data_IF_205662657676
#
_entry.id   IF_205662657676
#
_cell.length_a   1.000
_cell.length_b   1.000
_cell.length_c   1.000
_cell.angle_alpha   90.00
_cell.angle_beta   90.00
_cell.angle_gamma   90.00
#
_symmetry.space_group_name_H-M   'P 1'
#
loop_
_entity.id
_entity.type
_entity.pdbx_description
1 polymer ?
#
# COMPACT_ATOMS: atom_id res chain seq x y z
N UNK A 1 -7.31 4.10 -14.87
CA UNK A 1 -7.19 4.88 -13.71
C UNK A 1 -6.86 6.12 -13.94
N UNK A 2 -6.97 7.30 -13.79
CA UNK A 2 -6.68 8.70 -14.35
C UNK A 2 -5.87 9.27 -12.77
N UNK A 3 -6.13 9.08 -11.74
CA UNK A 3 -5.92 9.80 -10.37
C UNK A 3 -5.01 8.58 -9.70
N UNK A 4 -6.06 7.87 -8.75
CA UNK A 4 -4.96 7.19 -8.25
C UNK A 4 -3.90 5.98 -8.65
N UNK A 5 -3.28 6.36 -9.59
CA UNK A 5 -2.23 5.31 -10.36
C UNK A 5 -1.85 4.62 -8.94
N UNK A 6 -0.45 3.88 -9.79
CA UNK A 6 0.43 2.96 -8.66
C UNK A 6 1.41 3.77 -8.30
N UNK A 7 1.95 4.93 -8.80
CA UNK A 7 2.57 5.73 -8.76
C UNK A 7 2.16 6.85 -7.22
N UNK A 8 0.98 7.18 -7.71
CA UNK A 8 -0.22 7.65 -6.78
C UNK A 8 0.45 7.33 -5.54
N UNK A 9 0.04 6.05 -5.17
CA UNK A 9 0.08 4.94 -4.08
C UNK A 9 1.27 4.78 -3.88
N UNK A 10 2.32 4.74 -4.39
CA UNK A 10 3.67 4.46 -3.94
C UNK A 10 4.36 6.11 -3.42
N UNK A 11 4.01 7.36 -3.87
CA UNK A 11 3.86 8.60 -3.61
C UNK A 11 3.19 8.77 -1.92
N UNK A 12 1.99 8.19 -1.97
CA UNK A 12 1.18 7.89 -0.69
C UNK A 12 2.54 7.81 0.33
N UNK A 13 2.76 6.04 0.30
CA UNK A 13 3.24 5.24 1.09
C UNK A 13 4.82 5.75 1.05
N UNK A 14 5.70 6.89 0.56
CA UNK A 14 6.38 7.00 0.26
C UNK A 14 6.42 8.54 1.66
N UNK A 15 5.78 9.54 1.56
CA UNK A 15 5.10 10.59 2.11
C UNK A 15 5.76 10.14 3.96
N UNK A 16 5.10 9.04 4.10
CA UNK A 16 5.36 8.84 5.81
C UNK A 16 6.42 8.01 6.16
N UNK A 17 7.49 7.88 4.90
CA UNK A 17 8.78 7.45 5.56
C UNK A 17 9.31 8.02 6.67
N UNK A 18 9.58 9.63 6.58
CA UNK A 18 10.56 10.39 7.36
C UNK A 18 9.93 10.55 8.98
N UNK A 19 8.36 10.17 9.06
CA UNK A 19 7.92 10.82 10.38
C UNK A 19 8.94 10.20 11.25
N UNK A 20 9.41 9.01 11.68
CA UNK A 20 9.95 8.10 12.69
C UNK A 20 11.95 7.78 12.37
N UNK A 21 12.07 8.48 11.61
CA UNK A 21 13.81 8.15 11.20
C UNK A 21 14.61 8.98 12.15
N UNK A 22 15.11 8.04 12.78
CA UNK A 22 16.51 8.42 13.68
C UNK A 22 17.40 9.15 13.33
N UNK A 23 18.43 9.54 13.34
CA UNK A 23 20.10 9.95 13.64
C UNK A 23 20.66 9.23 14.12
N UNK A 24 21.97 8.49 13.28
CA UNK A 24 23.08 7.65 13.90
C UNK A 24 24.38 7.90 13.29
N UNK A 25 25.18 8.43 13.88
CA UNK A 25 26.37 8.62 13.47
C UNK A 25 26.85 6.95 12.59
N UNK A 26 26.57 6.01 13.64
CA UNK A 26 26.92 4.51 13.34
C UNK A 26 26.28 4.11 11.63
N UNK A 27 25.36 5.17 10.98
CA UNK A 27 25.23 4.97 9.95
C UNK A 27 25.41 5.44 9.00
N UNK A 28 26.86 6.03 9.02
CA UNK A 28 28.04 6.66 8.00
C UNK A 28 28.80 5.63 7.45
N UNK A 29 28.91 4.32 7.74
CA UNK A 29 30.09 3.16 7.60
C UNK A 29 29.10 1.67 7.43
N UNK A 30 29.20 0.99 6.94
CA UNK A 30 28.82 0.03 6.23
C UNK A 30 29.43 -1.01 7.69
N UNK A 31 28.33 -1.30 8.68
CA UNK A 31 28.99 -2.59 9.92
C UNK A 31 27.73 -3.13 9.98
N UNK A 32 28.60 -4.78 9.77
CA UNK A 32 27.29 -6.26 9.80
C UNK A 32 26.83 -6.05 11.24
N UNK A 33 28.01 -6.06 12.32
CA UNK A 33 28.14 -6.00 13.54
C UNK A 33 26.70 -5.58 14.18
N UNK A 34 26.91 -4.10 13.55
CA UNK A 34 25.91 -2.57 14.71
C UNK A 34 24.47 -3.04 13.51
N UNK A 35 24.74 -3.61 12.36
CA UNK A 35 22.90 -3.60 11.70
C UNK A 35 22.95 -5.23 12.17
N UNK A 36 23.68 -5.95 12.66
CA UNK A 36 22.66 -7.41 13.77
C UNK A 36 22.20 -6.70 14.76
N UNK A 37 23.25 -6.10 15.58
CA UNK A 37 22.28 -5.19 17.04
C UNK A 37 21.42 -4.73 16.92
N UNK A 38 20.63 -4.11 15.92
CA UNK A 38 20.17 -2.76 15.77
C UNK A 38 19.32 -4.17 15.03
N UNK A 39 19.20 -4.58 14.24
CA UNK A 39 17.90 -5.35 13.60
C UNK A 39 17.80 -6.46 14.77
N UNK A 40 18.26 -6.96 15.85
CA UNK A 40 18.19 -7.75 17.12
C UNK A 40 17.14 -6.88 17.92
N UNK A 41 17.27 -5.91 18.15
CA UNK A 41 16.53 -4.67 19.11
C UNK A 41 15.15 -3.93 18.89
N UNK A 42 15.30 -3.90 17.32
CA UNK A 42 14.16 -3.86 16.50
C UNK A 42 13.53 -5.15 16.80
N UNK A 43 13.42 -6.27 16.81
CA UNK A 43 12.83 -7.82 15.96
C UNK A 43 11.92 -7.39 17.68
N UNK A 44 12.60 -7.11 18.84
CA UNK A 44 12.41 -7.73 20.12
C UNK A 44 11.39 -6.46 20.53
N UNK A 45 11.50 -5.32 20.28
CA UNK A 45 10.36 -4.47 19.96
C UNK A 45 9.25 -4.25 19.81
N UNK A 46 9.55 -5.08 18.12
CA UNK A 46 8.48 -5.75 17.22
C UNK A 46 7.41 -6.82 17.83
N UNK A 47 8.02 -7.57 18.59
CA UNK A 47 7.07 -8.61 19.11
C UNK A 47 6.59 -8.56 20.50
N UNK A 48 7.47 -7.77 21.22
CA UNK A 48 6.82 -6.98 22.25
C UNK A 48 5.20 -6.39 22.20
N UNK A 49 5.45 -5.34 21.07
CA UNK A 49 4.36 -4.95 20.62
C UNK A 49 3.28 -5.73 20.31
N UNK A 50 3.37 -6.35 19.19
CA UNK A 50 2.20 -8.15 18.88
C UNK A 50 1.89 -8.27 19.85
N UNK A 51 2.82 -8.61 21.04
CA UNK A 51 2.32 -9.18 22.34
C UNK A 51 1.44 -8.26 22.51
N UNK A 52 1.25 -7.01 23.12
CA UNK A 52 0.96 -6.63 23.69
C UNK A 52 -0.77 -5.97 23.17
N UNK A 53 -0.79 -5.94 21.96
CA UNK A 53 -1.89 -5.87 20.55
C UNK A 53 -2.86 -6.82 20.58
N UNK A 54 -2.15 -8.37 20.59
CA UNK A 54 -2.84 -9.28 20.19
C UNK A 54 -3.14 -10.80 21.63
N UNK A 55 -2.57 -9.98 22.90
CA UNK A 55 -3.16 -10.51 23.95
C UNK A 55 -2.68 -12.40 24.11
N UNK A 56 -3.58 -12.43 24.54
CA UNK A 56 -3.91 -14.60 24.03
C UNK A 56 -3.70 -15.14 23.24
N UNK A 57 -3.87 -14.59 22.00
CA UNK A 57 -3.80 -15.00 20.52
C UNK A 57 -2.60 -14.88 20.15
N UNK A 58 -1.50 -14.01 21.08
CA UNK A 58 0.11 -14.02 20.22
C UNK A 58 1.23 -15.40 19.92
N UNK A 59 1.45 -15.15 18.76
CA UNK A 59 2.03 -16.45 18.52
C UNK A 59 3.57 -15.67 18.16
N UNK A 60 4.49 -16.29 18.83
CA UNK A 60 6.01 -15.38 19.00
C UNK A 60 6.79 -16.14 17.74
N UNK A 61 6.38 -16.71 17.02
CA UNK A 61 7.12 -17.19 16.10
C UNK A 61 6.49 -16.62 14.47
N UNK A 62 5.01 -16.41 14.70
CA UNK A 62 4.29 -15.55 13.92
C UNK A 62 5.00 -14.37 13.71
N UNK A 63 5.29 -13.69 14.86
CA UNK A 63 5.57 -12.38 14.88
C UNK A 63 6.89 -12.03 14.90
N UNK A 64 7.98 -12.53 14.67
CA UNK A 64 9.38 -12.75 14.01
C UNK A 64 9.09 -13.16 12.66
N UNK A 65 8.47 -13.84 12.11
CA UNK A 65 8.57 -14.22 10.61
C UNK A 65 7.55 -12.57 9.72
N UNK A 66 6.99 -12.26 10.84
CA UNK A 66 6.57 -10.94 10.02
C UNK A 66 7.35 -10.15 9.95
N UNK A 67 8.17 -9.41 11.36
CA UNK A 67 9.18 -8.76 10.98
C UNK A 67 10.07 -8.46 9.74
N UNK A 68 10.69 -9.95 10.37
CA UNK A 68 11.42 -11.09 9.20
C UNK A 68 10.76 -10.34 7.84
N UNK A 69 9.64 -10.34 7.16
CA UNK A 69 8.94 -10.37 6.04
C UNK A 69 8.85 -8.62 5.82
N UNK A 70 8.41 -8.42 6.38
CA UNK A 70 8.18 -6.72 6.23
C UNK A 70 9.46 -5.95 6.60
N UNK A 71 10.78 -6.27 7.07
CA UNK A 71 12.02 -5.89 6.89
C UNK A 71 12.75 -6.22 4.99
N UNK A 72 12.35 -7.16 5.06
CA UNK A 72 13.14 -7.64 3.33
C UNK A 72 12.22 -6.62 2.37
N UNK A 73 10.78 -6.68 2.37
CA UNK A 73 9.89 -6.12 1.72
C UNK A 73 10.75 -4.25 1.64
N UNK A 74 10.56 -3.88 3.07
CA UNK A 74 11.35 -2.21 3.07
C UNK A 74 12.23 -1.99 2.69
N UNK A 75 12.99 -3.12 2.60
CA UNK A 75 14.64 -2.77 1.97
C UNK A 75 13.95 -2.82 0.37
N UNK A 76 13.83 -3.74 -0.18
CA UNK A 76 13.17 -4.01 -1.85
C UNK A 76 12.76 -2.99 -1.99
N UNK A 77 11.32 -2.27 -1.27
CA UNK A 77 10.89 -1.12 -1.60
C UNK A 77 11.54 -0.03 -1.95
N UNK A 78 12.28 0.36 -0.72
CA UNK A 78 13.12 1.42 -0.84
C UNK A 78 14.32 1.24 -1.97
N UNK A 79 14.72 0.25 -2.53
CA UNK A 79 15.41 0.10 -3.53
C UNK A 79 15.31 0.17 -4.87
N UNK A 80 14.08 0.10 -4.42
CA UNK A 80 13.42 0.35 -6.34
C UNK A 80 12.63 1.85 -5.94
N UNK A 81 12.28 2.41 -5.24
CA UNK A 81 11.82 3.46 -5.30
C UNK A 81 12.15 5.00 -5.06
N UNK A 82 13.30 4.97 -3.89
CA UNK A 82 14.56 5.76 -4.02
C UNK A 82 15.17 6.60 -4.83
N UNK A 83 15.20 8.06 -4.57
CA UNK A 83 16.58 8.03 -6.03
C UNK A 83 17.74 8.15 -6.05
N UNK A 84 18.29 7.61 -6.75
CA UNK A 84 19.78 7.00 -6.96
C UNK A 84 20.48 7.81 -6.17
N UNK A 85 20.63 9.56 -5.80
CA UNK A 85 21.12 10.36 -5.15
C UNK A 85 21.21 9.86 -3.64
N UNK A 86 20.04 9.84 -3.11
CA UNK A 86 19.70 8.98 -1.87
C UNK A 86 20.21 7.69 -1.48
N UNK A 87 19.85 6.93 -2.66
CA UNK A 87 20.72 5.78 -2.53
C UNK A 87 22.22 5.39 -2.25
N UNK A 88 23.13 6.09 -3.31
CA UNK A 88 24.02 6.11 -3.34
C UNK A 88 24.58 6.86 -1.51
N UNK A 89 23.75 8.10 -0.87
CA UNK A 89 24.58 8.08 0.14
C UNK A 89 24.46 7.11 1.50
N UNK A 90 23.63 6.38 1.05
CA UNK A 90 23.52 4.98 1.77
C UNK A 90 24.57 3.96 2.10
N UNK A 91 24.81 4.27 3.24
CA UNK A 91 26.22 2.95 3.19
C UNK A 91 25.67 1.45 3.60
N UNK A 92 24.43 1.58 4.28
CA UNK A 92 23.46 0.07 4.85
C UNK A 92 21.70 0.29 3.90
N UNK A 93 21.65 -0.02 3.24
CA UNK A 93 20.05 0.05 2.94
C UNK A 93 19.40 -0.79 4.34
N UNK A 94 19.58 -1.97 4.53
CA UNK A 94 18.96 -2.45 5.65
C UNK A 94 18.84 -1.61 6.78
N UNK A 95 20.18 -1.05 7.26
CA UNK A 95 19.57 -0.26 8.33
C UNK A 95 18.68 1.12 8.08
N UNK A 96 18.93 1.64 7.01
CA UNK A 96 18.23 2.44 6.75
C UNK A 96 16.51 1.96 6.86
N UNK A 97 16.22 1.03 6.02
CA UNK A 97 14.66 0.02 6.62
C UNK A 97 14.53 -0.26 7.86
N UNK A 98 15.86 -0.03 9.14
CA UNK A 98 15.20 -0.33 10.56
C UNK A 98 15.30 0.98 11.04
N UNK A 99 15.05 2.23 10.01
CA UNK A 99 14.20 3.80 10.54
C UNK A 99 15.99 4.42 11.21
N UNK A 100 16.98 4.31 10.86
CA UNK A 100 18.20 4.71 11.37
C UNK A 100 18.50 5.37 9.93
N UNK A 101 19.17 6.61 9.92
CA UNK A 101 20.16 7.07 9.08
C UNK A 101 21.00 8.13 9.39
N UNK A 102 21.74 8.98 8.44
CA UNK A 102 22.92 9.90 8.84
C UNK A 102 22.50 11.23 8.71
N UNK A 103 22.79 12.20 9.66
CA UNK A 103 21.83 13.45 9.03
C UNK A 103 21.40 13.87 8.17
N UNK A 104 22.77 13.74 6.99
CA UNK A 104 22.31 14.29 5.60
C UNK A 104 21.76 13.08 4.93
N UNK A 105 21.70 11.87 4.87
CA UNK A 105 20.47 11.00 4.45
C UNK A 105 19.01 11.13 4.81
N UNK A 106 19.40 11.95 6.20
CA UNK A 106 17.57 11.83 6.82
C UNK A 106 17.02 13.26 5.92
N UNK A 107 17.92 14.27 5.87
CA UNK A 107 17.78 15.71 5.05
C UNK A 107 16.89 15.71 3.92
N UNK A 108 17.63 14.42 3.26
CA UNK A 108 17.12 14.55 1.24
C UNK A 108 16.22 13.57 1.58
N UNK A 109 16.00 12.58 2.42
CA UNK A 109 14.88 12.13 2.60
C UNK A 109 13.43 12.52 2.66
N UNK A 110 13.84 13.83 3.74
CA UNK A 110 12.36 14.67 4.14
C UNK A 110 12.44 15.16 2.78
N UNK A 111 12.92 15.74 2.26
CA UNK A 111 12.93 16.65 1.38
C UNK A 111 12.44 16.37 0.35
N UNK A 112 12.43 14.87 0.04
CA UNK A 112 11.99 14.33 -1.26
C UNK A 112 10.57 13.20 -0.72
N UNK A 113 10.19 13.01 0.83
CA UNK A 113 9.21 12.64 1.52
C UNK A 113 7.93 14.05 0.66
N UNK A 114 8.50 15.23 1.65
CA UNK A 114 7.65 16.57 0.82
C UNK A 114 7.41 16.80 -0.67
N UNK A 115 8.16 16.00 -1.30
CA UNK A 115 7.91 16.50 -2.74
C UNK A 115 6.96 15.01 -2.85
N UNK A 116 7.37 13.31 -2.68
CA UNK A 116 5.66 12.81 -2.46
C UNK A 116 4.62 13.33 -2.09
N UNK A 117 4.62 13.85 -1.40
CA UNK A 117 3.70 14.38 -0.77
C UNK A 117 2.99 15.49 -1.40
N UNK A 118 3.25 16.41 -2.06
CA UNK A 118 2.71 17.26 -2.74
C UNK A 118 2.30 16.27 -4.20
N UNK A 119 3.07 15.80 -4.69
CA UNK A 119 2.56 14.84 -5.96
C UNK A 119 1.22 14.16 -5.46
N UNK A 120 1.22 13.47 -4.12
CA UNK A 120 0.10 12.62 -4.01
C UNK A 120 -1.37 13.39 -3.32
N UNK A 121 -0.93 14.41 -2.77
CA UNK A 121 -1.98 15.49 -2.84
C UNK A 121 -2.71 16.11 -4.15
N UNK A 122 -1.49 16.27 -4.89
CA UNK A 122 -2.18 17.13 -6.63
C UNK A 122 -3.22 16.41 -6.96
N UNK A 123 -2.85 15.06 -7.04
CA UNK A 123 -3.55 14.40 -7.55
C UNK A 123 -5.06 14.36 -6.73
N UNK A 124 -5.39 13.91 -5.26
CA UNK A 124 -6.19 14.11 -4.80
C UNK A 124 -7.31 14.98 -5.02
N UNK A 125 -6.77 16.23 -5.54
CA UNK A 125 -7.16 17.46 -5.78
C UNK A 125 -7.62 17.98 -6.82
N UNK A 126 -6.85 17.27 -7.95
CA UNK A 126 -7.30 16.86 -9.54
C UNK A 126 -8.65 16.35 -9.30
N UNK A 127 -9.00 15.03 -8.76
CA UNK A 127 -9.61 14.16 -8.44
C UNK A 127 -10.74 14.69 -8.12
N UNK A 128 -10.65 15.66 -6.73
CA UNK A 128 -11.85 16.30 -6.27
C UNK A 128 -12.26 17.29 -7.25
N UNK A 129 -11.71 17.64 -8.00
CA UNK A 129 -12.16 18.65 -9.18
C UNK A 129 -13.11 18.33 -10.21
N UNK A 130 -12.90 17.30 -10.06
CA UNK A 130 -12.82 16.36 -11.70
C UNK A 130 -14.68 16.05 -11.60
N UNK A 131 -15.45 17.29 -12.24
CA UNK A 131 -17.18 16.83 -12.45
C UNK A 131 -17.48 15.63 -13.34
N UNK A 132 -16.47 15.14 -13.67
CA UNK A 132 -17.04 13.88 -14.34
C UNK A 132 -17.58 13.12 -13.48
N UNK A 133 -16.17 12.43 -12.52
CA UNK A 133 -16.86 11.31 -11.60
C UNK A 133 -18.06 11.53 -10.72
N UNK A 134 -18.63 10.20 -10.84
CA UNK A 134 -19.50 9.42 -10.12
C UNK A 134 -18.94 9.40 -8.24
N UNK A 135 -20.05 9.20 -7.73
CA UNK A 135 -19.93 8.89 -6.11
C UNK A 135 -20.14 7.69 -6.13
N UNK A 136 -18.79 7.02 -5.28
CA UNK A 136 -18.70 5.58 -5.16
C UNK A 136 -18.77 5.53 -3.67
N UNK A 137 -19.16 4.37 -3.16
CA UNK A 137 -19.19 4.22 -1.77
C UNK A 137 -18.01 3.27 -1.81
N UNK A 138 -16.99 3.79 -0.72
CA UNK A 138 -15.66 3.57 -0.47
C UNK A 138 -15.72 1.97 -0.21
N UNK A 139 -14.51 0.83 -0.35
CA UNK A 139 -14.26 -0.04 -0.39
C UNK A 139 -13.16 -0.28 0.05
N UNK A 140 -12.08 0.92 0.06
CA UNK A 140 -10.55 1.04 0.78
C UNK A 140 -10.40 0.19 1.75
N UNK A 141 -9.35 -0.98 2.00
CA UNK A 141 -9.13 -1.34 3.21
C UNK A 141 -9.58 -2.62 3.03
N UNK A 142 -10.97 -2.91 2.54
CA UNK A 142 -11.52 -4.58 1.57
C UNK A 142 -10.66 -5.69 1.29
N UNK A 143 -10.50 -6.57 1.57
CA UNK A 143 -10.10 -7.70 1.53
C UNK A 143 -10.99 -8.30 0.54
N UNK A 144 -10.81 -8.90 -0.65
CA UNK A 144 -11.60 -9.63 -1.67
C UNK A 144 -11.55 -11.13 -1.27
N UNK A 145 -12.65 -11.77 -0.77
CA UNK A 145 -12.75 -13.37 -0.06
C UNK A 145 -13.62 -14.06 -0.97
N UNK A 146 -14.31 -13.66 -2.07
CA UNK A 146 -14.65 -14.20 -2.73
C UNK A 146 -15.30 -13.43 -4.28
N UNK A 147 -15.03 -14.26 -5.31
CA UNK A 147 -15.63 -14.14 -6.63
C UNK A 147 -16.96 -14.67 -7.26
N UNK A 148 -17.76 -14.24 -7.68
CA UNK A 148 -18.72 -15.53 -8.38
C UNK A 148 -19.21 -14.63 -9.60
N UNK A 149 -18.51 -15.16 -10.61
CA UNK A 149 -19.01 -14.38 -11.80
C UNK A 149 -20.05 -15.30 -12.53
N UNK A 150 -21.73 -14.81 -12.77
CA UNK A 150 -22.31 -15.47 -13.82
C UNK A 150 -22.93 -14.65 -14.81
N UNK A 151 -23.40 -14.92 -15.79
CA UNK A 151 -23.17 -14.28 -17.45
C UNK A 151 -23.94 -12.66 -17.04
N UNK A 152 -24.66 -12.52 -16.14
CA UNK A 152 -25.20 -10.93 -15.86
C UNK A 152 -24.70 -10.26 -14.25
N UNK A 153 -24.34 -11.23 -13.91
CA UNK A 153 -23.64 -10.57 -12.71
C UNK A 153 -22.48 -11.35 -11.56
N UNK A 154 -21.65 -10.54 -11.34
CA UNK A 154 -20.56 -9.70 -10.75
C UNK A 154 -20.52 -9.88 -9.68
N UNK A 155 -20.61 -10.96 -8.49
CA UNK A 155 -20.54 -10.52 -6.80
C UNK A 155 -18.88 -11.07 -6.28
N UNK A 156 -18.96 -9.72 -5.45
CA UNK A 156 -17.41 -10.06 -5.05
C UNK A 156 -17.77 -9.86 -3.63
N UNK A 157 -17.36 -11.07 -2.62
CA UNK A 157 -17.70 -11.06 -1.29
C UNK A 157 -16.17 -10.00 -0.33
N UNK A 158 -16.31 -9.84 0.28
CA UNK A 158 -15.25 -8.79 0.85
C UNK A 158 -15.31 -9.26 2.43
N UNK A 159 -14.22 -8.82 2.95
CA UNK A 159 -13.75 -8.77 4.96
C UNK A 159 -13.30 -7.15 4.65
N UNK A 160 -14.33 -6.19 5.44
CA UNK A 160 -13.73 -5.20 5.92
C UNK A 160 -15.60 -3.95 6.29
N UNK A 161 -15.09 -3.18 6.20
CA UNK A 161 -16.90 -2.48 5.87
C UNK A 161 -17.49 -2.49 5.20
N UNK A 162 -17.40 -3.15 4.21
CA UNK A 162 -18.49 -3.70 3.15
C UNK A 162 -18.38 -5.42 2.98
N UNK A 163 -19.54 -6.19 2.80
CA UNK A 163 -19.58 -7.61 2.93
C UNK A 163 -19.77 -8.06 1.49
N UNK A 164 -20.04 -7.68 0.63
CA UNK A 164 -20.72 -7.79 -0.81
C UNK A 164 -21.29 -6.71 -1.55
N UNK A 165 -20.52 -6.64 -2.94
CA UNK A 165 -20.92 -6.04 -3.86
C UNK A 165 -21.23 -6.71 -4.98
N UNK A 166 -22.11 -6.25 -5.59
CA UNK A 166 -23.12 -7.12 -6.70
C UNK A 166 -23.45 -5.92 -8.31
N UNK A 167 -22.15 -6.33 -8.87
CA UNK A 167 -22.61 -5.80 -10.27
C UNK A 167 -23.47 -6.40 -11.14
N UNK A 168 -24.13 -6.19 -11.85
CA UNK A 168 -25.20 -6.27 -12.86
C UNK A 168 -25.30 -6.00 -14.26
N UNK A 169 -25.22 -6.95 -14.88
CA UNK A 169 -24.60 -6.42 -16.47
C UNK A 169 -23.44 -5.63 -16.59
N UNK A 170 -22.34 -6.70 -16.00
CA UNK A 170 -21.29 -5.99 -15.90
C UNK A 170 -20.49 -6.69 -17.13
N UNK A 171 -19.25 -5.82 -17.47
CA UNK A 171 -18.56 -6.27 -17.82
C UNK A 171 -16.76 -6.11 -17.22
N UNK A 172 -15.99 -6.97 -17.12
CA UNK A 172 -14.66 -6.78 -16.92
C UNK A 172 -13.93 -6.19 -17.83
N UNK A 173 -13.24 -4.68 -18.01
CA UNK A 173 -12.47 -4.26 -18.79
C UNK A 173 -11.20 -4.50 -18.59
N UNK A 174 -10.88 -4.38 -17.34
CA UNK A 174 -8.70 -4.47 -17.10
C UNK A 174 -9.09 -5.08 -15.78
N UNK A 175 -8.33 -6.37 -16.14
CA UNK A 175 -8.05 -7.33 -14.77
C UNK A 175 -6.63 -7.42 -14.67
N UNK A 176 -5.86 -6.76 -13.67
CA UNK A 176 -4.36 -7.31 -13.57
C UNK A 176 -4.24 -8.19 -12.10
N UNK A 177 -3.96 -10.04 -12.86
CA UNK A 177 -3.83 -11.14 -11.99
C UNK A 177 -5.13 -11.38 -10.93
N UNK A 178 -4.60 -12.73 -10.24
CA UNK A 178 -5.64 -13.16 -8.89
C UNK A 178 -6.22 -11.65 -8.19
N UNK A 179 -7.78 -12.06 -8.31
CA UNK A 179 -8.65 -11.00 -7.58
C UNK A 179 -8.87 -11.86 -5.85
N UNK A 180 -8.86 -12.81 -5.39
CA UNK A 180 -8.63 -13.47 -4.12
C UNK A 180 -7.33 -12.88 -3.31
N UNK A 181 -7.87 -13.09 -1.78
CA UNK A 181 -6.89 -12.45 -1.23
C UNK A 181 -6.59 -10.89 -1.48
N UNK A 182 -6.94 -10.01 -2.85
CA UNK A 182 -6.13 -8.88 -3.10
C UNK A 182 -6.93 -7.74 -2.43
N UNK A 183 -6.39 -6.63 -1.34
CA UNK A 183 -6.83 -5.68 -0.85
C UNK A 183 -7.22 -4.80 -1.78
N UNK A 184 -8.67 -4.10 -1.56
CA UNK A 184 -8.88 -2.65 -2.21
C UNK A 184 -8.33 -1.57 -1.82
N UNK A 185 -7.63 -0.78 -2.41
CA UNK A 185 -6.70 0.41 -2.12
C UNK A 185 -7.64 1.72 -2.10
N UNK A 186 -8.08 1.81 -3.45
CA UNK A 186 -8.60 3.09 -3.72
C UNK A 186 -9.49 2.89 -5.15
N UNK A 187 -10.74 3.47 -5.61
CA UNK A 187 -11.48 3.45 -6.76
C UNK A 187 -11.71 4.92 -7.29
N UNK A 188 -11.98 4.74 -8.60
CA UNK A 188 -12.32 5.45 -9.28
C UNK A 188 -13.73 5.39 -9.54
N UNK A 189 -14.71 6.17 -10.12
CA UNK A 189 -15.97 6.14 -10.51
C UNK A 189 -16.84 7.21 -11.73
N UNK A 190 -16.85 6.53 -12.96
CA UNK A 190 -17.10 7.32 -13.91
C UNK A 190 -18.33 7.29 -14.51
N UNK A 191 -19.44 8.02 -15.23
CA UNK A 191 -20.66 7.75 -15.60
C UNK A 191 -20.00 7.33 -17.36
N UNK A 192 -20.59 5.91 -17.57
CA UNK A 192 -20.39 5.40 -19.18
C UNK A 192 -21.92 5.76 -19.64
N UNK A 193 -22.31 5.32 -21.15
CA UNK A 193 -23.04 4.64 -21.67
C UNK A 193 -23.91 3.72 -21.03
N UNK A 194 -25.15 3.40 -20.55
CA UNK A 194 -25.65 2.25 -20.20
C UNK A 194 -25.31 2.19 -18.22
N UNK A 195 -24.34 3.04 -17.47
CA UNK A 195 -24.11 2.73 -16.43
C UNK A 195 -22.93 3.42 -15.87
N UNK A 196 -21.87 2.65 -14.68
CA UNK A 196 -20.87 3.14 -14.83
C UNK A 196 -19.84 2.35 -14.69
N UNK A 197 -18.45 2.85 -15.09
CA UNK A 197 -17.21 2.36 -14.87
C UNK A 197 -16.33 2.80 -13.55
N UNK A 198 -16.01 1.74 -13.00
CA UNK A 198 -15.12 1.50 -12.08
C UNK A 198 -13.37 1.19 -11.90
N UNK A 199 -12.56 2.02 -11.62
CA UNK A 199 -11.64 2.00 -11.62
C UNK A 199 -10.65 1.34 -10.85
N UNK A 200 -10.12 0.13 -10.28
CA UNK A 200 -9.98 0.52 -9.27
C UNK A 200 -8.41 -0.27 -9.11
N UNK A 201 -7.34 0.52 -8.12
CA UNK A 201 -6.54 0.09 -7.42
C UNK A 201 -6.58 -1.09 -6.40
N UNK A 202 -5.98 -2.42 -6.26
CA UNK A 202 -5.62 -3.60 -5.43
C UNK A 202 -4.14 -3.43 -5.36
N UNK A 203 -3.93 -4.13 -4.18
CA UNK A 203 -2.66 -5.10 -3.56
C UNK A 203 -3.73 -6.38 -4.02
N UNK A 204 -2.13 -7.05 -4.47
CA UNK A 204 -2.42 -8.67 -4.48
C UNK A 204 -1.92 -9.33 -3.75
N UNK A 205 -2.48 -10.48 -3.26
CA UNK A 205 -1.80 -11.43 -2.42
C UNK A 205 -0.53 -11.33 -2.15
N UNK A 206 0.67 -11.46 -3.65
CA UNK A 206 1.89 -11.21 -3.23
C UNK A 206 2.46 -9.93 -3.34
N UNK A 207 1.18 -8.74 -2.39
CA UNK A 207 1.88 -7.63 -2.17
C UNK A 207 2.08 -6.54 -3.68
N UNK A 208 2.32 -6.95 -4.66
CA UNK A 208 2.07 -6.09 -5.74
C UNK A 208 0.96 -5.65 -6.33
N UNK A 209 1.14 -4.15 -6.65
CA UNK A 209 0.11 -3.57 -7.11
C UNK A 209 -0.42 -3.84 -8.50
N UNK A 210 -2.08 -3.62 -8.63
CA UNK A 210 -3.06 -4.18 -9.93
C UNK A 210 -4.33 -3.68 -10.28
N UNK A 211 -4.16 -3.28 -11.70
CA UNK A 211 -5.83 -3.23 -11.93
C UNK A 211 -7.01 -3.69 -12.18
N UNK A 212 -8.42 -3.53 -11.42
CA UNK A 212 -9.57 -4.08 -12.04
C UNK A 212 -10.19 -2.94 -12.56
N UNK A 213 -10.84 -2.87 -13.74
CA UNK A 213 -11.63 -2.11 -14.19
C UNK A 213 -13.02 -2.60 -14.41
N UNK A 214 -14.11 -2.56 -13.91
CA UNK A 214 -15.53 -2.90 -14.32
C UNK A 214 -16.25 -2.10 -14.84
N UNK A 215 -17.09 -2.72 -15.93
CA UNK A 215 -18.16 -1.83 -16.18
C UNK A 215 -19.77 -2.08 -15.62
N UNK A 216 -20.61 -1.53 -15.27
CA UNK A 216 -21.62 -2.32 -14.51
C UNK A 216 -22.74 -0.93 -15.06
N UNK A 217 -24.01 -1.75 -15.32
CA UNK A 217 -25.38 -0.89 -14.91
C UNK A 217 -26.33 -0.08 -13.50
N UNK A 218 -26.06 -1.74 -13.15
CA UNK A 218 -25.63 -1.19 -11.73
C UNK A 218 -24.79 -1.75 -10.45
N UNK A 219 -24.70 -1.49 -9.61
CA UNK A 219 -24.01 -1.58 -8.22
C UNK A 219 -24.69 -1.73 -7.36
N UNK A 220 -24.78 -2.98 -6.63
CA UNK A 220 -25.62 -3.14 -5.19
C UNK A 220 -24.90 -3.74 -3.96
N UNK A 221 -24.83 -2.77 -2.71
CA UNK A 221 -23.58 -3.15 -1.65
C UNK A 221 -24.49 -3.33 -0.38
N UNK A 222 -24.02 -4.45 0.08
CA UNK A 222 -24.51 -4.75 1.55
C UNK A 222 -22.85 -5.23 2.73
N UNK A 223 -23.14 -4.49 3.20
CA UNK A 223 -22.66 -3.65 4.88
C UNK A 223 -22.91 -4.71 5.46
#
# INVERSE_FOLDING_TARGET
MKYFTKEWYEACQAADWCLNMAVSKNAEEFSEEYYKDLYTRRRRAFVKQMKEEEGEAFDKIAAEVAFMKHHEETVKRMERILPIEIKAAVADMRVLALDIATKEVRHQLKAWCEEQKKLADAKEAEYAADSTKESSETFAGCELTGVEMKETTLTLTLKGNVKKAVFKNYKILKQEGYLLGAKWLKEEAYAVEGGKEYHVLLRKSNGTLGYLTISAEQLTILK
#
